data_IF_935829808270
#
_entry.id   IF_935829808270
#
_cell.length_a   1.000
_cell.length_b   1.000
_cell.length_c   1.000
_cell.angle_alpha   90.00
_cell.angle_beta   90.00
_cell.angle_gamma   90.00
#
_symmetry.space_group_name_H-M   'P 1'
#
loop_
_entity.id
_entity.type
_entity.pdbx_description
1 polymer ?
#
# COMPACT_ATOMS: atom_id res chain seq x y z
N UNK A 1 12.02 -37.31 -18.55
CA UNK A 1 11.98 -36.38 -16.47
C UNK A 1 11.06 -36.47 -16.38
N UNK A 2 10.16 -36.04 -15.26
CA UNK A 2 9.53 -35.80 -14.14
C UNK A 2 10.05 -34.24 -14.31
N UNK A 3 9.57 -32.93 -14.86
CA UNK A 3 9.41 -31.70 -14.55
C UNK A 3 8.61 -31.65 -13.42
N UNK A 4 9.55 -31.13 -12.15
CA UNK A 4 9.33 -30.84 -10.93
C UNK A 4 8.73 -29.85 -10.72
N UNK A 5 7.28 -30.08 -10.56
CA UNK A 5 6.18 -29.02 -10.17
C UNK A 5 6.68 -27.84 -9.46
N UNK A 6 6.62 -26.30 -9.63
CA UNK A 6 7.06 -25.38 -8.81
C UNK A 6 5.93 -24.79 -7.97
N UNK A 7 5.95 -24.97 -6.71
CA UNK A 7 5.08 -24.69 -5.40
C UNK A 7 4.04 -23.30 -6.13
N UNK A 8 3.34 -22.77 -5.87
CA UNK A 8 2.45 -21.67 -6.01
C UNK A 8 1.54 -21.62 -5.60
N UNK A 9 1.04 -20.75 -4.76
CA UNK A 9 0.22 -20.75 -3.24
C UNK A 9 -0.59 -19.23 -3.79
N UNK A 10 -1.98 -19.31 -4.22
CA UNK A 10 -3.24 -17.94 -4.32
C UNK A 10 -3.63 -17.70 -2.79
N UNK A 11 -3.38 -16.62 -2.49
CA UNK A 11 -3.84 -15.97 -1.25
C UNK A 11 -5.65 -15.55 -1.47
N UNK A 12 -6.70 -16.03 -2.09
CA UNK A 12 -7.67 -15.04 -2.53
C UNK A 12 -8.76 -14.09 -1.82
N UNK A 13 -8.51 -13.25 -1.91
CA UNK A 13 -9.81 -12.44 -0.45
C UNK A 13 -11.20 -12.29 -1.54
N UNK A 14 -12.14 -13.13 -1.19
CA UNK A 14 -13.78 -12.95 -1.67
C UNK A 14 -14.08 -11.38 -1.14
N UNK A 15 -13.32 -10.92 -0.72
CA UNK A 15 -14.26 -9.02 0.10
C UNK A 15 -13.46 -8.34 -1.43
N UNK A 16 -12.42 -8.54 -1.88
CA UNK A 16 -11.93 -7.70 -2.85
C UNK A 16 -12.76 -7.88 -4.03
N UNK A 17 -13.35 -6.48 -4.29
CA UNK A 17 -14.29 -5.57 -5.36
C UNK A 17 -14.53 -6.46 -6.40
N UNK A 18 -14.49 -7.70 -6.76
CA UNK A 18 -14.31 -8.52 -8.08
C UNK A 18 -15.63 -8.07 -8.42
N UNK A 19 -16.80 -8.22 -9.68
CA UNK A 19 -17.91 -8.13 -9.88
C UNK A 19 -18.36 -9.83 -9.97
N UNK A 20 -19.34 -10.49 -9.26
CA UNK A 20 -19.81 -11.80 -9.18
C UNK A 20 -19.54 -12.95 -10.53
N UNK A 21 -20.27 -11.89 -11.63
CA UNK A 21 -21.06 -12.82 -12.93
C UNK A 21 -20.02 -13.14 -13.94
N UNK A 22 -18.12 -12.96 -14.10
CA UNK A 22 -17.41 -13.36 -14.92
C UNK A 22 -16.20 -13.98 -14.05
N UNK A 23 -16.54 -14.37 -12.48
CA UNK A 23 -15.58 -14.74 -12.07
C UNK A 23 -14.97 -16.23 -12.69
N UNK A 24 -16.10 -17.55 -12.68
CA UNK A 24 -15.93 -18.72 -12.63
C UNK A 24 -15.07 -18.97 -13.77
N UNK A 25 -15.34 -18.91 -15.11
CA UNK A 25 -14.62 -18.93 -16.26
C UNK A 25 -13.61 -18.23 -16.27
N UNK A 26 -13.05 -16.73 -15.78
CA UNK A 26 -11.50 -15.91 -15.53
C UNK A 26 -11.00 -16.95 -14.83
N UNK A 27 -11.45 -17.36 -13.38
CA UNK A 27 -10.68 -18.16 -12.34
C UNK A 27 -10.25 -19.57 -13.05
N UNK A 28 -11.24 -20.35 -13.78
CA UNK A 28 -10.39 -21.67 -13.97
C UNK A 28 -9.76 -21.25 -14.98
N UNK A 29 -9.77 -20.34 -16.25
CA UNK A 29 -8.59 -20.45 -17.04
C UNK A 29 -7.15 -19.72 -16.64
N UNK A 30 -6.92 -19.06 -15.43
CA UNK A 30 -6.07 -18.24 -14.41
C UNK A 30 -5.36 -19.45 -14.20
N UNK A 31 -6.23 -20.21 -13.27
CA UNK A 31 -5.50 -22.33 -12.72
C UNK A 31 -4.72 -22.84 -14.02
N UNK A 32 -6.00 -22.81 -15.21
CA UNK A 32 -5.50 -23.93 -16.08
C UNK A 32 -4.16 -23.00 -17.02
N UNK A 33 -3.90 -22.09 -17.00
CA UNK A 33 -2.68 -21.29 -17.50
C UNK A 33 -1.37 -21.16 -16.17
N UNK A 34 -1.63 -21.31 -15.29
CA UNK A 34 -0.62 -21.89 -14.36
C UNK A 34 -0.24 -22.94 -14.24
N UNK A 35 -1.11 -23.99 -14.18
CA UNK A 35 -1.22 -25.56 -13.96
C UNK A 35 0.08 -25.51 -15.31
N UNK A 36 -0.57 -25.30 -16.45
CA UNK A 36 0.27 -25.42 -17.93
C UNK A 36 1.65 -25.52 -17.96
N UNK A 37 1.76 -24.33 -17.25
CA UNK A 37 3.50 -23.88 -17.28
C UNK A 37 4.27 -24.36 -15.88
N UNK A 38 3.68 -25.41 -15.35
CA UNK A 38 4.74 -26.02 -14.47
C UNK A 38 4.09 -25.77 -13.16
N UNK A 39 3.37 -25.28 -12.56
CA UNK A 39 3.20 -24.68 -11.51
C UNK A 39 2.07 -26.16 -10.60
N UNK A 40 2.50 -26.06 -9.01
CA UNK A 40 1.23 -27.31 -8.67
C UNK A 40 0.86 -26.02 -7.55
N UNK A 41 -0.76 -25.89 -7.82
CA UNK A 41 -1.40 -24.73 -7.67
C UNK A 41 -2.00 -25.28 -5.96
N UNK A 42 -2.10 -24.80 -4.79
CA UNK A 42 -2.92 -24.19 -3.92
C UNK A 42 -3.88 -23.44 -4.11
N UNK A 43 -4.58 -22.90 -3.51
CA UNK A 43 -5.45 -21.78 -3.15
C UNK A 43 -6.17 -22.00 -1.94
N UNK A 44 -5.59 -20.84 -1.11
CA UNK A 44 -6.50 -20.52 -0.22
C UNK A 44 -7.47 -19.19 -0.18
N UNK A 45 -8.26 -19.39 0.09
CA UNK A 45 -9.70 -18.69 0.84
C UNK A 45 -9.22 -17.33 1.88
N UNK A 46 -8.85 -16.62 2.15
CA UNK A 46 -9.34 -15.29 3.29
C UNK A 46 -10.66 -15.02 3.50
N UNK A 47 -10.95 -15.68 4.63
CA UNK A 47 -12.27 -15.32 5.86
C UNK A 47 -12.28 -14.40 6.67
N UNK A 48 -13.08 -13.95 7.33
CA UNK A 48 -12.84 -12.95 8.11
C UNK A 48 -12.47 -14.15 9.54
N UNK A 49 -12.60 -15.09 10.06
CA UNK A 49 -12.47 -16.11 10.85
C UNK A 49 -11.03 -16.86 10.71
N UNK A 50 -10.39 -16.63 9.58
CA UNK A 50 -9.13 -17.17 9.27
C UNK A 50 -8.25 -16.71 10.19
N UNK A 51 -7.56 -18.01 11.10
CA UNK A 51 -5.78 -17.28 11.58
C UNK A 51 -5.07 -17.12 10.38
N UNK A 52 -4.91 -15.78 10.00
CA UNK A 52 -4.08 -15.20 8.98
C UNK A 52 -2.42 -15.48 9.14
N UNK A 53 -1.83 -15.58 10.81
CA UNK A 53 -0.70 -15.72 10.95
C UNK A 53 -0.44 -17.10 11.09
N UNK A 54 -1.23 -18.29 11.15
CA UNK A 54 -0.73 -19.42 11.24
C UNK A 54 -0.90 -20.07 9.71
N UNK A 55 -2.06 -19.74 8.91
CA UNK A 55 -2.29 -19.66 7.63
C UNK A 55 -0.87 -19.73 6.60
N UNK A 56 -0.28 -18.06 6.97
CA UNK A 56 0.72 -17.78 6.35
C UNK A 56 2.13 -18.61 6.58
N UNK A 57 2.14 -19.33 8.16
CA UNK A 57 2.86 -20.03 8.75
C UNK A 57 3.16 -21.41 7.38
N UNK A 58 2.17 -21.91 7.47
CA UNK A 58 2.08 -23.05 6.56
C UNK A 58 2.22 -22.92 4.97
N UNK A 59 1.80 -21.21 4.48
CA UNK A 59 2.60 -21.48 2.80
C UNK A 59 3.95 -21.01 3.39
N UNK A 60 4.48 -20.56 4.23
CA UNK A 60 6.23 -20.10 4.07
C UNK A 60 6.90 -21.37 4.26
N UNK A 61 6.02 -22.65 4.87
CA UNK A 61 6.79 -23.68 5.39
C UNK A 61 6.55 -24.70 4.04
N UNK A 62 5.69 -24.63 3.00
CA UNK A 62 5.66 -25.16 1.79
C UNK A 62 6.41 -24.71 0.80
N UNK A 63 6.81 -23.53 0.73
CA UNK A 63 8.07 -22.61 -0.04
C UNK A 63 9.03 -22.63 0.35
N UNK A 64 9.55 -23.25 1.39
CA UNK A 64 11.14 -22.54 2.10
C UNK A 64 11.71 -23.93 1.98
N UNK A 65 10.95 -24.86 2.61
CA UNK A 65 11.54 -26.38 2.64
C UNK A 65 11.34 -27.58 1.53
N UNK A 66 10.94 -26.66 0.18
CA UNK A 66 10.98 -27.67 -1.32
C UNK A 66 11.94 -27.29 -2.09
N UNK A 67 12.38 -28.27 -3.00
CA UNK A 67 13.63 -27.39 -3.24
C UNK A 67 13.22 -26.62 -4.67
N UNK A 68 12.27 -25.88 -4.63
CA UNK A 68 12.32 -25.00 -5.72
C UNK A 68 11.30 -23.78 -4.55
N UNK A 69 11.34 -22.66 -4.54
CA UNK A 69 10.89 -21.55 -3.85
C UNK A 69 9.24 -20.90 -4.09
N UNK A 70 9.25 -21.38 -5.29
CA UNK A 70 7.93 -20.67 -6.52
C UNK A 70 7.27 -19.92 -6.28
N UNK A 71 6.06 -19.44 -6.49
CA UNK A 71 5.62 -18.13 -5.75
C UNK A 71 4.54 -18.27 -4.96
N UNK A 72 3.95 -17.47 -4.39
CA UNK A 72 3.17 -16.52 -3.34
C UNK A 72 1.94 -15.50 -3.98
N UNK A 73 0.97 -15.81 -4.31
CA UNK A 73 0.27 -14.70 -5.02
C UNK A 73 -0.74 -14.13 -4.17
N UNK A 74 -0.54 -12.76 -4.02
CA UNK A 74 -1.76 -12.29 -3.36
C UNK A 74 -2.78 -11.81 -4.63
N UNK A 75 -4.40 -12.65 -4.50
CA UNK A 75 -5.55 -12.30 -5.28
C UNK A 75 -6.11 -11.28 -4.50
N UNK A 76 -6.00 -9.55 -4.78
CA UNK A 76 -6.57 -8.75 -3.99
C UNK A 76 -6.85 -7.44 -4.26
N UNK A 77 -7.13 -6.57 -3.47
CA UNK A 77 -6.28 -4.69 -3.07
C UNK A 77 -5.16 -4.88 -2.59
N UNK A 78 -4.52 -3.84 -2.37
CA UNK A 78 -3.34 -3.40 -1.73
C UNK A 78 -3.68 -3.95 -0.43
N UNK A 79 -4.85 -3.58 0.75
CA UNK A 79 -4.93 -4.34 2.05
C UNK A 79 -4.03 -5.56 1.68
N UNK A 80 -4.77 -6.12 0.64
CA UNK A 80 -4.05 -8.24 1.02
C UNK A 80 -3.19 -8.07 0.81
N UNK A 81 -2.58 -6.95 -0.65
CA UNK A 81 -0.64 -7.40 -0.74
C UNK A 81 -0.02 -6.66 0.35
N UNK A 82 -0.22 -5.72 1.06
CA UNK A 82 0.20 -5.73 2.04
C UNK A 82 0.15 -6.71 3.18
N UNK A 83 -0.78 -7.36 3.17
CA UNK A 83 -1.17 -8.26 4.55
C UNK A 83 -0.02 -9.35 4.00
N UNK A 84 0.18 -9.95 2.66
CA UNK A 84 0.81 -11.11 2.50
C UNK A 84 2.17 -10.80 2.60
N UNK A 85 2.60 -9.41 1.40
CA UNK A 85 3.74 -9.06 1.63
C UNK A 85 4.33 -8.59 2.97
N UNK A 86 3.65 -8.87 4.06
CA UNK A 86 4.42 -8.40 5.66
C UNK A 86 4.96 -9.77 5.84
N UNK A 87 4.37 -10.75 5.34
CA UNK A 87 5.26 -11.92 6.09
C UNK A 87 5.94 -12.80 5.18
N UNK A 88 6.34 -12.14 3.96
CA UNK A 88 7.27 -12.60 2.99
C UNK A 88 8.64 -11.25 2.94
N UNK A 89 8.58 -10.60 4.01
CA UNK A 89 10.00 -9.52 3.69
C UNK A 89 11.12 -10.33 4.03
N UNK A 90 12.33 -10.33 3.42
CA UNK A 90 13.27 -10.99 3.96
C UNK A 90 13.47 -12.35 3.24
N UNK A 91 12.28 -12.81 2.86
CA UNK A 91 12.58 -14.30 1.82
C UNK A 91 12.70 -14.42 0.56
N UNK A 92 13.54 -15.14 0.21
CA UNK A 92 13.16 -15.32 -0.98
C UNK A 92 12.28 -15.61 -2.29
N UNK A 93 11.04 -16.06 -1.74
CA UNK A 93 10.11 -16.11 -2.12
C UNK A 93 9.28 -15.26 -2.81
N UNK A 94 9.03 -15.03 -4.16
CA UNK A 94 8.75 -13.93 -4.62
C UNK A 94 7.26 -13.89 -4.45
N UNK A 95 6.39 -12.77 -4.40
CA UNK A 95 4.94 -12.46 -4.73
C UNK A 95 4.40 -11.86 -6.03
N UNK A 96 3.47 -12.69 -6.63
CA UNK A 96 2.80 -12.19 -7.32
C UNK A 96 1.45 -11.50 -7.25
N UNK A 97 1.16 -10.74 -8.00
CA UNK A 97 -0.03 -10.13 -7.72
C UNK A 97 -1.05 -10.31 -8.98
N UNK A 98 -2.44 -10.32 -8.61
CA UNK A 98 -3.54 -10.77 -9.21
C UNK A 98 -4.50 -9.20 -8.57
N UNK A 99 -4.46 -8.38 -9.35
CA UNK A 99 -4.71 -6.85 -9.11
C UNK A 99 -6.72 -6.44 -9.01
N UNK A 100 -7.34 -7.16 -7.88
CA UNK A 100 -8.54 -7.06 -8.01
C UNK A 100 -9.08 -5.82 -7.17
N UNK A 101 -8.06 -5.26 -6.52
CA UNK A 101 -8.76 -3.49 -5.96
C UNK A 101 -9.07 -2.83 -6.69
N UNK A 102 -9.16 -1.64 -6.38
CA UNK A 102 -9.67 -0.58 -6.92
C UNK A 102 -8.70 0.37 -7.76
N UNK A 103 -7.80 0.32 -6.63
CA UNK A 103 -6.50 1.45 -7.02
C UNK A 103 -5.24 0.77 -7.75
N UNK A 104 -4.78 -0.22 -7.05
CA UNK A 104 -3.99 -0.91 -6.96
C UNK A 104 -2.47 -0.34 -7.40
N UNK A 105 -2.36 0.29 -6.42
CA UNK A 105 -0.74 1.91 -6.61
C UNK A 105 -0.02 0.74 -6.82
N UNK A 106 0.52 -0.56 -6.33
CA UNK A 106 1.67 -0.61 -6.61
C UNK A 106 2.13 -2.25 -8.19
N UNK A 107 0.83 -2.37 -8.35
CA UNK A 107 0.82 -2.64 -9.59
C UNK A 107 0.91 -1.81 -10.70
N UNK A 108 0.95 -0.74 -10.34
CA UNK A 108 0.83 0.16 -11.60
C UNK A 108 2.19 0.50 -11.34
N UNK A 109 2.94 0.92 -10.23
CA UNK A 109 4.75 1.37 -9.76
C UNK A 109 5.30 0.72 -10.38
N UNK A 110 4.97 -1.16 -10.50
CA UNK A 110 5.41 -1.86 -10.73
C UNK A 110 5.81 -2.43 -12.17
N UNK A 111 4.84 -1.60 -13.42
CA UNK A 111 4.35 -1.84 -14.40
C UNK A 111 3.35 -3.47 -14.63
N UNK A 112 2.95 -3.62 -13.91
CA UNK A 112 2.20 -5.15 -13.82
C UNK A 112 0.58 -4.72 -14.13
N UNK A 113 0.36 -4.97 -15.22
CA UNK A 113 -0.93 -5.55 -15.72
C UNK A 113 -2.28 -5.55 -14.83
N UNK A 114 -2.84 -4.81 -14.96
CA UNK A 114 -5.02 -4.29 -14.25
C UNK A 114 -5.34 -5.53 -14.45
N UNK A 115 -5.45 -6.09 -16.57
CA UNK A 115 -5.89 -7.48 -16.52
C UNK A 115 -5.59 -8.52 -16.17
N UNK A 116 -6.41 -9.93 -15.73
CA UNK A 116 -5.72 -10.79 -14.65
C UNK A 116 -5.25 -11.90 -15.50
N UNK A 117 -5.81 -11.62 -16.53
CA UNK A 117 -4.91 -12.77 -17.84
C UNK A 117 -3.26 -12.33 -17.94
N UNK A 118 -3.45 -11.10 -18.07
CA UNK A 118 -1.82 -10.71 -18.37
C UNK A 118 -0.82 -9.94 -17.39
N UNK A 119 -1.70 -10.33 -15.73
CA UNK A 119 -1.26 -10.06 -14.66
C UNK A 119 -0.69 -11.74 -14.48
N UNK A 120 -1.50 -12.76 -15.08
CA UNK A 120 -0.81 -14.17 -14.64
C UNK A 120 0.36 -14.19 -15.42
N UNK A 121 0.52 -13.86 -17.18
CA UNK A 121 1.73 -14.03 -17.25
C UNK A 121 3.02 -13.50 -16.55
N UNK A 122 2.22 -12.10 -16.05
CA UNK A 122 4.04 -12.33 -15.58
C UNK A 122 4.19 -12.73 -14.48
N UNK A 123 3.55 -13.72 -13.66
CA UNK A 123 3.77 -14.36 -12.84
C UNK A 123 4.29 -15.72 -13.30
N UNK A 124 4.15 -16.07 -14.45
CA UNK A 124 4.68 -17.28 -15.26
C UNK A 124 5.80 -16.77 -15.77
N UNK A 125 5.66 -15.91 -16.38
CA UNK A 125 6.70 -15.33 -17.28
C UNK A 125 7.89 -14.26 -17.07
N UNK A 126 7.55 -13.54 -15.56
CA UNK A 126 8.33 -12.27 -14.94
C UNK A 126 9.55 -12.60 -14.38
N UNK A 127 9.91 -11.89 -13.66
CA UNK A 127 11.44 -11.91 -12.73
C UNK A 127 10.83 -11.13 -11.45
N UNK A 128 11.75 -12.05 -10.21
CA UNK A 128 11.34 -11.14 -9.22
C UNK A 128 12.45 -9.73 -9.11
N UNK A 129 11.87 -9.03 -8.10
CA UNK A 129 12.47 -7.47 -8.32
C UNK A 129 11.85 -6.78 -6.83
N UNK A 130 13.33 -6.71 -6.70
CA UNK A 130 13.16 -6.07 -4.62
C UNK A 130 12.70 -4.84 -4.79
N UNK A 131 11.69 -4.60 -3.52
CA UNK A 131 11.17 -3.30 -3.57
C UNK A 131 11.37 -3.03 -2.07
N UNK A 132 11.39 -1.29 -2.04
CA UNK A 132 11.41 -1.01 -0.36
C UNK A 132 10.22 -1.02 0.14
N UNK A 133 10.47 -1.20 1.42
CA UNK A 133 8.92 -1.50 2.14
C UNK A 133 8.91 -0.27 3.23
N UNK A 134 8.33 0.42 3.53
CA UNK A 134 8.45 0.94 4.51
C UNK A 134 7.33 0.85 5.88
N UNK A 135 8.16 1.23 7.02
CA UNK A 135 7.60 0.41 8.38
C UNK A 135 7.10 2.09 9.54
N UNK A 136 5.97 1.62 9.89
CA UNK A 136 5.74 2.34 11.38
C UNK A 136 5.58 1.32 12.35
N UNK A 137 6.16 2.11 13.31
CA UNK A 137 6.26 0.68 14.07
C UNK A 137 6.74 -0.96 14.03
N UNK A 138 5.45 -1.87 14.19
CA UNK A 138 5.54 -3.39 13.74
C UNK A 138 4.73 -3.06 12.35
N UNK A 139 3.95 -2.15 12.24
CA UNK A 139 3.25 -2.10 11.02
C UNK A 139 4.23 -1.86 9.51
N UNK A 140 4.08 -2.96 8.11
CA UNK A 140 3.89 -2.07 7.08
C UNK A 140 2.90 -1.39 6.25
N UNK A 141 4.04 -0.41 5.64
CA UNK A 141 2.81 0.04 4.22
C UNK A 141 3.80 0.43 2.83
N UNK A 142 2.92 0.09 1.65
CA UNK A 142 3.74 -0.06 0.50
C UNK A 142 3.41 1.06 -0.35
N UNK A 143 1.86 1.85 0.26
CA UNK A 143 1.60 3.44 -0.47
C UNK A 143 2.14 4.18 0.51
N UNK A 144 0.95 4.39 1.64
CA UNK A 144 1.50 5.73 2.55
C UNK A 144 0.67 4.86 4.03
N UNK A 145 1.34 5.94 4.97
CA UNK A 145 0.88 6.12 6.12
C UNK A 145 0.39 7.85 6.40
N UNK A 146 -0.47 8.34 7.49
CA UNK A 146 -0.76 9.39 7.91
C UNK A 146 -1.67 10.02 8.88
N UNK A 147 -1.91 11.21 9.47
CA UNK A 147 -2.00 11.10 10.78
C UNK A 147 -2.62 12.37 10.03
N UNK A 148 -3.69 12.70 11.05
CA UNK A 148 -4.75 13.42 11.40
C UNK A 148 -5.55 13.35 10.29
N UNK A 149 -6.51 14.50 9.60
CA UNK A 149 -7.00 14.58 8.87
C UNK A 149 -7.80 13.62 7.93
N UNK A 150 -6.03 13.14 7.35
CA UNK A 150 -6.81 11.83 6.21
C UNK A 150 -7.07 10.61 6.87
N UNK A 151 -6.86 10.16 7.81
CA UNK A 151 -8.17 9.15 8.79
C UNK A 151 -9.23 9.58 8.53
N UNK A 152 -9.60 10.37 9.15
CA UNK A 152 -11.48 10.86 9.28
C UNK A 152 -11.63 11.09 7.97
N UNK A 153 -10.60 11.49 7.04
CA UNK A 153 -11.04 11.82 5.29
C UNK A 153 -11.52 9.63 4.95
N UNK A 154 -10.80 9.09 5.12
CA UNK A 154 -10.90 7.54 5.05
C UNK A 154 -12.40 7.42 5.59
N UNK A 155 -12.66 7.64 6.85
CA UNK A 155 -13.72 6.57 7.50
C UNK A 155 -14.81 7.64 6.96
N UNK A 156 -14.81 8.82 6.45
CA UNK A 156 -16.40 9.59 5.55
C UNK A 156 -16.24 9.23 4.87
N UNK A 157 -15.50 9.04 3.45
CA UNK A 157 -15.31 8.17 1.95
C UNK A 157 -16.10 6.79 2.29
N UNK A 158 -15.59 5.83 3.29
CA UNK A 158 -15.99 4.64 3.39
C UNK A 158 -18.13 4.95 3.78
N UNK A 159 -18.57 6.09 4.57
CA UNK A 159 -19.60 6.22 4.87
C UNK A 159 -20.43 6.49 3.89
N UNK A 160 -19.81 7.14 2.97
CA UNK A 160 -20.16 7.80 1.77
C UNK A 160 -20.53 6.71 0.74
N UNK A 161 -19.54 5.67 0.56
CA UNK A 161 -19.56 4.43 -0.07
C UNK A 161 -20.54 3.84 -0.05
N UNK A 162 -20.78 3.43 1.58
CA UNK A 162 -21.74 2.31 1.46
C UNK A 162 -23.18 2.96 1.82
N UNK A 163 -23.59 4.31 1.57
CA UNK A 163 -25.00 4.78 1.37
C UNK A 163 -25.41 5.03 -0.10
N UNK A 164 -23.78 5.30 -0.85
CA UNK A 164 -24.35 5.95 -2.30
C UNK A 164 -23.54 5.22 -3.63
N UNK A 165 -22.60 4.17 -3.10
CA UNK A 165 -21.78 3.63 -4.02
C UNK A 165 -20.43 4.08 -3.73
N UNK A 166 -19.63 3.02 -4.81
CA UNK A 166 -18.08 3.70 -5.29
C UNK A 166 -17.42 5.11 -6.59
N UNK A 167 -18.05 6.32 -5.76
CA UNK A 167 -17.69 6.90 -7.02
C UNK A 167 -16.85 7.89 -6.73
N UNK A 168 -15.87 8.22 -7.14
CA UNK A 168 -15.01 9.42 -7.33
C UNK A 168 -15.11 10.73 -6.88
N UNK A 169 -16.68 11.04 -6.88
CA UNK A 169 -17.13 12.56 -5.97
C UNK A 169 -16.90 12.22 -4.82
N UNK A 170 -17.53 10.96 -4.38
CA UNK A 170 -17.98 10.66 -2.67
C UNK A 170 -16.13 10.97 -2.17
N UNK A 171 -15.02 10.84 -2.86
CA UNK A 171 -13.90 11.34 -2.11
C UNK A 171 -14.01 12.98 -1.87
N UNK A 172 -14.16 13.64 -3.07
CA UNK A 172 -14.24 15.12 -2.82
C UNK A 172 -15.41 15.80 -1.76
N UNK A 173 -16.55 15.00 -2.01
CA UNK A 173 -17.36 15.63 -0.75
C UNK A 173 -17.18 14.97 0.58
N UNK A 174 -16.62 14.03 1.19
CA UNK A 174 -16.02 13.39 2.37
C UNK A 174 -14.83 14.47 2.44
N UNK A 175 -13.96 14.55 1.72
CA UNK A 175 -12.19 15.56 1.65
C UNK A 175 -13.35 16.95 2.39
N UNK A 176 -14.30 17.54 2.01
CA UNK A 176 -14.55 18.62 1.79
C UNK A 176 -15.46 18.61 3.25
N UNK A 177 -16.43 17.23 3.58
CA UNK A 177 -17.05 17.22 5.25
C UNK A 177 -16.02 17.27 6.14
N UNK A 178 -14.84 16.69 6.12
CA UNK A 178 -14.12 16.60 6.88
C UNK A 178 -13.36 17.73 7.37
N UNK A 179 -12.59 18.72 6.47
CA UNK A 179 -12.15 20.29 6.39
C UNK A 179 -13.06 21.16 6.86
N UNK A 180 -14.96 21.06 6.74
CA UNK A 180 -15.73 21.92 7.04
C UNK A 180 -15.75 21.68 8.76
N UNK A 181 -16.29 20.23 9.46
CA UNK A 181 -16.18 19.83 10.49
C UNK A 181 -15.28 19.48 11.94
N UNK A 182 -14.23 19.35 10.98
CA UNK A 182 -12.99 18.35 11.56
C UNK A 182 -11.90 19.33 11.85
N UNK A 183 -11.95 20.07 13.14
CA UNK A 183 -11.03 21.10 13.58
C UNK A 183 -9.76 21.09 14.15
N UNK A 184 -9.23 19.49 14.44
CA UNK A 184 -8.14 19.08 15.34
C UNK A 184 -7.00 18.94 14.73
N UNK A 185 -5.97 19.85 15.31
CA UNK A 185 -4.76 20.34 14.73
C UNK A 185 -4.08 19.13 15.65
N UNK A 186 -3.16 18.15 15.35
CA UNK A 186 -2.60 17.29 16.14
C UNK A 186 -0.99 18.27 16.72
N UNK A 187 -0.70 18.47 18.01
CA UNK A 187 0.26 18.99 18.41
C UNK A 187 1.55 17.67 18.54
N UNK A 188 2.26 18.00 17.66
CA UNK A 188 3.31 16.84 17.91
C UNK A 188 4.83 17.13 17.19
N UNK A 189 5.76 16.11 17.45
CA UNK A 189 7.33 16.93 17.55
C UNK A 189 7.70 15.82 16.70
N UNK A 190 8.06 16.31 15.70
CA UNK A 190 8.54 15.22 14.55
C UNK A 190 10.06 15.51 14.97
N UNK A 191 10.93 14.00 15.12
CA UNK A 191 11.97 14.40 14.89
C UNK A 191 12.70 13.53 13.86
N UNK A 192 13.32 14.27 13.13
CA UNK A 192 13.35 14.02 11.83
C UNK A 192 15.27 13.70 11.28
N UNK A 193 15.58 12.25 10.99
CA UNK A 193 17.30 11.71 11.42
C UNK A 193 17.68 12.91 13.33
N UNK A 194 17.16 12.84 14.11
CA UNK A 194 17.60 12.97 15.30
C UNK A 194 17.18 14.47 15.53
N UNK A 195 16.83 15.42 14.83
CA UNK A 195 16.49 16.75 14.90
C UNK A 195 15.00 16.82 15.19
N UNK A 196 14.67 17.48 16.13
CA UNK A 196 13.16 17.46 16.54
C UNK A 196 12.58 19.15 16.07
N UNK A 197 11.75 18.94 15.29
CA UNK A 197 10.64 20.23 15.06
C UNK A 197 9.23 20.08 15.82
N UNK A 198 8.97 20.55 16.85
CA UNK A 198 7.21 20.99 17.33
C UNK A 198 6.94 21.21 15.96
N UNK A 199 5.66 20.63 15.86
CA UNK A 199 4.42 21.32 15.00
C UNK A 199 3.17 20.86 14.96
N UNK A 200 2.64 21.92 15.27
CA UNK A 200 1.09 21.49 15.12
C UNK A 200 0.66 22.01 14.17
N UNK A 201 -0.66 20.88 13.68
CA UNK A 201 -0.40 20.15 12.21
C UNK A 201 -1.73 19.84 12.04
N UNK A 202 -3.11 19.75 11.24
CA UNK A 202 -3.99 19.18 10.68
C UNK A 202 -3.58 17.98 9.79
N UNK A 203 -2.47 17.81 9.43
CA UNK A 203 -1.89 16.40 8.38
C UNK A 203 -0.44 15.94 8.51
N UNK A 204 -0.19 15.13 8.74
CA UNK A 204 1.25 14.31 7.63
C UNK A 204 0.92 12.94 7.69
N UNK A 205 1.90 13.13 6.43
CA UNK A 205 1.77 12.01 5.12
C UNK A 205 2.97 11.60 5.53
N UNK A 206 3.30 10.13 5.28
CA UNK A 206 4.53 9.57 4.83
C UNK A 206 4.07 8.58 3.88
N UNK A 207 4.55 8.87 2.63
CA UNK A 207 4.49 7.96 1.17
C UNK A 207 5.97 7.22 0.83
N UNK A 208 5.46 6.34 0.59
CA UNK A 208 6.17 4.97 0.15
C UNK A 208 5.90 4.39 -1.15
N UNK A 209 5.30 4.79 -1.95
CA UNK A 209 5.15 4.55 -3.10
C UNK A 209 4.79 6.03 -3.93
N UNK A 210 6.27 5.50 -5.26
CA UNK A 210 6.90 6.94 -5.62
C UNK A 210 5.61 7.28 -6.95
N UNK A 211 5.05 6.33 -7.66
CA UNK A 211 3.87 6.79 -8.39
C UNK A 211 3.24 7.79 -8.10
N UNK A 212 2.62 7.26 -6.97
CA UNK A 212 1.32 8.64 -6.33
C UNK A 212 1.84 9.22 -5.60
N UNK A 213 2.96 9.55 -5.41
CA UNK A 213 3.71 10.56 -4.97
C UNK A 213 4.13 11.82 -6.34
N UNK A 214 4.31 10.82 -7.39
CA UNK A 214 4.52 11.65 -8.55
C UNK A 214 2.92 12.21 -9.57
N UNK A 215 1.96 11.31 -9.19
CA UNK A 215 0.55 11.83 -9.34
C UNK A 215 0.37 13.46 -8.44
N UNK A 216 0.60 13.28 -7.23
CA UNK A 216 0.36 14.06 -6.20
C UNK A 216 1.39 15.26 -6.45
N UNK A 217 2.09 15.56 -7.27
CA UNK A 217 3.33 16.13 -7.83
C UNK A 217 4.32 16.65 -6.61
N UNK A 218 4.45 15.35 -5.81
CA UNK A 218 5.44 16.43 -4.67
C UNK A 218 6.80 15.28 -4.79
N UNK A 219 8.20 16.77 -4.60
CA UNK A 219 9.37 16.23 -4.92
C UNK A 219 10.24 15.21 -4.30
N UNK A 220 9.37 14.86 -3.09
CA UNK A 220 9.59 13.15 -2.36
C UNK A 220 9.41 12.18 -2.68
N UNK A 221 8.91 12.12 -4.45
CA UNK A 221 9.16 11.28 -5.11
C UNK A 221 10.24 10.64 -4.91
N UNK A 222 11.62 11.13 -5.07
CA UNK A 222 12.46 10.31 -5.69
C UNK A 222 13.75 10.19 -4.12
N UNK A 223 12.45 10.77 -2.87
CA UNK A 223 12.82 10.25 -1.18
C UNK A 223 12.33 9.03 -1.71
N UNK A 224 11.31 8.58 -2.44
CA UNK A 224 10.71 7.19 -1.63
C UNK A 224 11.66 6.08 -2.57
N UNK A 225 11.58 6.65 -3.95
CA UNK A 225 12.68 5.97 -5.01
C UNK A 225 13.75 5.38 -4.72
N UNK A 226 14.69 6.15 -3.72
CA UNK A 226 15.98 6.08 -2.87
C UNK A 226 15.51 4.60 -1.70
N UNK A 227 14.37 4.81 -1.20
CA UNK A 227 14.43 3.88 -0.34
C UNK A 227 14.65 4.76 0.82
N UNK A 228 13.98 5.86 1.04
CA UNK A 228 14.05 6.76 2.28
C UNK A 228 12.79 7.06 3.04
N UNK A 229 12.62 7.79 3.65
CA UNK A 229 11.42 7.89 3.96
C UNK A 229 11.16 9.62 3.62
N UNK A 230 9.94 9.21 2.61
CA UNK A 230 9.37 10.48 1.96
C UNK A 230 7.62 11.01 3.40
N UNK A 231 8.24 12.32 3.41
CA UNK A 231 7.15 12.96 4.67
C UNK A 231 7.02 14.81 3.85
N UNK A 232 5.58 14.30 4.01
CA UNK A 232 5.06 15.63 4.07
C UNK A 232 3.78 16.12 5.39
N UNK A 233 4.18 17.70 5.39
CA UNK A 233 3.61 18.11 6.99
C UNK A 233 2.63 19.48 6.47
N UNK A 234 1.68 19.72 7.09
CA UNK A 234 1.14 20.40 6.61
C UNK A 234 0.73 21.64 7.66
N UNK A 235 1.63 23.01 7.73
CA UNK A 235 1.26 23.57 9.14
C UNK A 235 0.20 23.80 9.56
N UNK A 236 -0.13 24.20 11.15
CA UNK A 236 -1.77 24.67 11.54
C UNK A 236 -2.11 25.87 10.55
N UNK A 237 -3.15 25.73 10.24
CA UNK A 237 -3.63 26.63 9.17
C UNK A 237 -5.39 26.97 9.70
N UNK A 238 -6.16 28.42 8.63
CA UNK A 238 -7.41 28.45 8.95
C UNK A 238 -8.23 27.79 7.80
N UNK A 239 -9.38 27.39 7.82
CA UNK A 239 -10.47 26.48 6.77
C UNK A 239 -9.98 27.22 5.30
N UNK A 240 -10.00 28.52 5.39
CA UNK A 240 -9.68 29.26 4.28
C UNK A 240 -8.26 28.50 3.28
N UNK A 241 -7.43 28.29 3.86
CA UNK A 241 -5.92 27.85 3.37
C UNK A 241 -5.99 26.79 3.10
N UNK A 242 -6.86 25.69 4.22
CA UNK A 242 -7.24 24.40 3.97
C UNK A 242 -7.54 23.96 2.76
N UNK A 243 -8.64 24.65 2.00
CA UNK A 243 -9.24 24.40 1.35
C UNK A 243 -8.53 25.05 -0.26
N UNK A 244 -7.59 26.22 -0.27
CA UNK A 244 -6.26 26.61 -1.11
C UNK A 244 -5.73 26.02 -1.33
N UNK A 245 -4.92 24.92 -0.10
CA UNK A 245 -4.06 23.58 -0.03
C UNK A 245 -4.73 22.37 -1.08
N UNK A 246 -5.83 22.21 -0.40
CA UNK A 246 -6.57 20.72 -1.31
C UNK A 246 -6.97 21.15 -3.20
N UNK A 247 -6.66 22.68 -3.46
CA UNK A 247 -6.99 23.00 -4.61
C UNK A 247 -5.88 23.37 -5.05
N UNK A 248 -4.62 23.30 -4.70
CA UNK A 248 -3.30 23.53 -4.89
C UNK A 248 -2.88 22.26 -5.03
N UNK A 249 -3.33 21.05 -4.57
CA UNK A 249 -2.79 19.72 -5.02
C UNK A 249 -3.86 18.72 -5.58
N UNK A 250 -4.86 19.27 -6.08
CA UNK A 250 -5.60 18.75 -7.27
C UNK A 250 -4.86 19.66 -8.50
N UNK A 251 -4.22 20.70 -8.41
CA UNK A 251 -3.43 21.56 -9.59
C UNK A 251 -1.86 20.76 -9.58
N UNK A 252 -1.81 20.15 -8.33
CA UNK A 252 0.00 19.53 -8.62
C UNK A 252 0.92 20.97 -8.04
N UNK A 253 0.23 21.69 -7.39
CA UNK A 253 0.97 22.65 -6.78
C UNK A 253 1.62 22.84 -5.05
N UNK A 254 0.71 22.06 -4.64
CA UNK A 254 0.93 21.65 -3.22
C UNK A 254 1.99 22.28 -2.43
N UNK A 255 3.31 22.06 -2.85
CA UNK A 255 5.01 21.92 -2.43
C UNK A 255 4.70 23.67 -2.55
N UNK A 256 4.30 24.66 -3.29
CA UNK A 256 4.50 25.63 -3.57
C UNK A 256 3.71 26.78 -2.47
N UNK A 257 2.74 26.27 -1.36
CA UNK A 257 2.27 26.64 -0.25
C UNK A 257 3.63 26.59 0.94
N UNK A 258 3.73 27.49 1.10
CA UNK A 258 4.39 28.02 2.51
C UNK A 258 4.14 27.16 3.70
N UNK A 259 2.67 26.66 3.75
CA UNK A 259 2.56 25.89 4.88
C UNK A 259 3.00 24.52 4.86
N UNK A 260 3.13 23.94 3.81
CA UNK A 260 3.78 22.75 3.48
C UNK A 260 4.96 22.51 3.57
N UNK A 261 5.47 21.40 4.11
CA UNK A 261 6.64 20.94 4.44
C UNK A 261 6.97 19.90 4.13
N UNK A 262 8.02 19.70 2.88
CA UNK A 262 8.45 18.24 2.75
C UNK A 262 9.84 18.14 3.07
N UNK A 263 10.08 16.96 3.44
CA UNK A 263 11.19 16.43 3.98
C UNK A 263 11.43 14.75 3.73
N UNK A 264 13.00 14.52 3.73
CA UNK A 264 13.79 13.20 3.02
C UNK A 264 14.35 12.93 3.87
N UNK A 265 14.01 11.50 4.60
CA UNK A 265 14.73 11.36 5.77
C UNK A 265 15.41 9.75 5.95
N UNK A 266 16.16 9.08 6.55
CA UNK A 266 16.41 8.25 6.42
C UNK A 266 15.83 7.42 8.07
N UNK A 267 15.37 8.14 8.88
CA UNK A 267 14.34 7.85 10.01
C UNK A 267 13.84 9.05 10.44
N UNK A 268 12.75 8.98 10.76
CA UNK A 268 11.47 9.10 11.38
C UNK A 268 11.02 8.89 12.62
N UNK A 269 10.76 9.73 13.62
CA UNK A 269 10.10 9.70 14.87
C UNK A 269 8.62 10.81 14.84
N UNK A 270 7.42 10.11 15.22
CA UNK A 270 6.44 11.08 15.39
C UNK A 270 5.96 10.98 17.73
N UNK A 271 6.15 12.24 18.09
CA UNK A 271 6.12 12.39 19.48
C UNK A 271 4.68 12.89 19.58
N UNK A 272 3.79 12.20 20.32
CA UNK A 272 2.56 13.00 20.57
C UNK A 272 2.09 12.99 21.78
N UNK A 273 1.52 13.73 22.88
CA UNK A 273 0.99 14.07 24.26
C UNK A 273 0.24 12.71 24.57
N UNK A 274 -0.33 12.04 23.49
CA UNK A 274 -1.39 10.99 23.73
C UNK A 274 -0.62 9.55 23.41
N UNK A 275 -0.84 9.13 24.46
CA UNK A 275 -0.23 7.52 24.53
C UNK A 275 -0.78 6.93 22.73
N UNK A 276 -1.98 6.93 22.86
CA UNK A 276 -2.21 6.18 21.41
C UNK A 276 -2.98 6.85 20.56
N UNK A 277 -2.95 7.03 19.42
CA UNK A 277 -3.29 8.16 17.99
C UNK A 277 -3.60 7.15 17.00
N UNK A 278 -4.77 7.52 16.19
CA UNK A 278 -5.00 7.07 15.13
C UNK A 278 -4.30 7.53 13.82
N UNK A 279 -3.63 6.30 12.66
CA UNK A 279 -2.72 6.78 11.85
C UNK A 279 -4.06 5.63 10.73
N UNK A 280 -3.71 6.37 9.61
CA UNK A 280 -4.04 5.95 8.20
C UNK A 280 -3.24 4.89 7.84
N UNK A 281 -2.94 3.81 7.52
CA UNK A 281 -1.71 2.63 6.71
C UNK A 281 -2.36 2.04 5.75
N UNK A 282 -1.70 2.37 4.69
CA UNK A 282 -2.61 1.73 3.28
C UNK A 282 -4.01 1.72 3.00
N UNK A 283 -4.80 2.97 3.65
CA UNK A 283 -6.32 3.05 3.58
C UNK A 283 -6.77 2.80 4.45
N UNK A 284 -6.17 1.69 5.40
CA UNK A 284 -6.69 1.38 6.85
C UNK A 284 -6.83 2.57 8.14
N UNK A 285 -7.31 2.66 9.01
CA UNK A 285 -7.12 2.94 10.31
C UNK A 285 -6.90 1.80 11.05
N UNK A 286 -5.71 2.23 11.80
CA UNK A 286 -4.89 1.64 13.04
C UNK A 286 -4.93 2.68 14.42
N UNK A 287 -4.99 2.04 15.55
CA UNK A 287 -4.34 3.14 16.51
C UNK A 287 -3.29 2.57 17.25
N UNK A 288 -2.20 3.05 17.18
CA UNK A 288 -0.91 2.80 17.64
C UNK A 288 -0.51 4.01 18.83
N UNK A 289 0.37 3.00 19.56
CA UNK A 289 1.22 3.88 20.47
C UNK A 289 2.26 4.69 19.84
N UNK A 290 2.65 5.86 20.80
CA UNK A 290 3.03 6.24 20.80
C UNK A 290 4.60 6.32 21.38
N UNK A 291 5.82 6.87 20.87
CA UNK A 291 6.19 7.48 19.56
C UNK A 291 6.02 6.55 18.65
N UNK A 292 5.21 7.13 17.66
CA UNK A 292 5.78 6.39 16.16
C UNK A 292 7.10 6.39 15.39
N UNK A 293 7.57 5.24 15.25
CA UNK A 293 9.06 5.07 14.83
C UNK A 293 8.39 5.15 13.06
N UNK A 294 9.38 5.58 11.78
CA UNK A 294 9.09 5.29 10.45
C UNK A 294 10.42 5.66 9.98
N UNK A 295 10.54 3.82 9.46
CA UNK A 295 11.64 4.13 8.67
C UNK A 295 11.12 3.27 6.90
N UNK A 296 12.24 2.99 6.20
CA UNK A 296 12.35 1.83 5.35
C UNK A 296 13.23 1.15 4.93
N UNK A 297 12.75 -0.33 5.14
CA UNK A 297 13.52 -1.64 4.58
C UNK A 297 13.83 -1.62 3.33
N UNK A 298 15.10 -1.25 2.75
CA UNK A 298 15.35 -1.25 1.14
C UNK A 298 15.52 -2.81 0.87
N UNK A 299 15.03 -3.04 -0.08
CA UNK A 299 14.66 -3.75 -0.81
C UNK A 299 14.61 -5.26 -0.08
N UNK A 300 13.00 -4.79 0.72
CA UNK A 300 12.77 -6.35 1.91
C UNK A 300 11.72 -7.41 1.05
N UNK A 301 11.32 -7.37 0.13
CA UNK A 301 9.99 -7.76 -0.44
C UNK A 301 10.30 -7.66 -1.98
N UNK A 302 10.37 -9.09 -2.18
CA UNK A 302 10.39 -9.83 -3.68
C UNK A 302 9.28 -9.70 -4.79
N UNK A 303 8.64 -9.18 -5.44
CA UNK A 303 7.41 -9.21 -6.36
C UNK A 303 8.12 -9.42 -8.00
N UNK A 304 7.30 -10.32 -8.29
CA UNK A 304 7.19 -10.55 -9.63
C UNK A 304 6.61 -9.40 -10.61
N UNK A 305 7.78 -8.87 -11.45
CA UNK A 305 7.47 -8.06 -12.40
C UNK A 305 7.65 -8.28 -13.93
N UNK A 306 7.24 -7.61 -14.95
CA UNK A 306 7.40 -7.90 -16.30
C UNK A 306 8.67 -7.79 -16.91
N UNK A 307 9.12 -8.60 -17.71
CA UNK A 307 10.51 -8.37 -17.88
C UNK A 307 10.26 -6.83 -18.92
N UNK A 308 11.50 -6.28 -18.16
CA UNK A 308 11.03 -4.79 -19.25
C UNK A 308 11.41 -5.36 -20.97
N UNK A 309 10.49 -4.66 -22.00
CA UNK A 309 10.60 -5.04 -23.35
C UNK A 309 12.10 -3.99 -23.56
N UNK A 310 12.89 -4.80 -24.26
CA UNK A 310 14.27 -4.25 -24.53
C UNK A 310 14.07 -2.97 -24.91
N UNK A 311 14.01 -1.50 -24.59
CA UNK A 311 14.12 -0.16 -24.82
C UNK A 311 14.82 -0.33 -26.47
N UNK A 312 13.59 -0.22 -27.43
CA UNK A 312 13.93 -0.42 -28.56
C UNK A 312 14.69 1.18 -29.14
#
# INVERSE_FOLDING_TARGET
MNEQLRPLTIIYNRNSGFHAARRDELYEEILTQLSTHGFEIQVLELHSNSDFDRLMQDVLDRHLNGPDVGVVVAAGGDGTLNAVGAKLLHTDIPLGLLPLGTFNYVARVLNIPLDLLEATKVIISGRPQAIHVAKLNNQIYLNNASLGLYPLFIKRREAYNQRFGRFTFNAYASALDVMIRDRKALKLTLEVDGKRYPLNTPLVFFGNNQLQLQEMRLRVADCAAAGRVAGVAVANTDKRTLFKLLFQLIQGKLEQASQVYSFCADQVQVHAAKKNIKVAIDGEIVELQTPLKITVEKNALNIMVPYAAPSL
#
